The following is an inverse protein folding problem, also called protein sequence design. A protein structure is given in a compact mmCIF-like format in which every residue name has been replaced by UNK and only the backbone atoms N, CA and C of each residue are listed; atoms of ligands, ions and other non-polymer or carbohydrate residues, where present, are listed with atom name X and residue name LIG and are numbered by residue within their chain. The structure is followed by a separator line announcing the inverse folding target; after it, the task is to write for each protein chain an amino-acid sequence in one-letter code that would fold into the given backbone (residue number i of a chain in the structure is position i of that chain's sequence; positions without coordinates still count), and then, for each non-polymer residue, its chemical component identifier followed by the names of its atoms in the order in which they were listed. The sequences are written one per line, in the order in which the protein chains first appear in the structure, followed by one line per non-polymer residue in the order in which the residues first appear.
data_IF_422385817841
#
_entry.id   IF_422385817841
#
_cell.length_a   1.000
_cell.length_b   1.000
_cell.length_c   1.000
_cell.angle_alpha   90.00
_cell.angle_beta   90.00
_cell.angle_gamma   90.00
#
_symmetry.space_group_name_H-M   'P 1'
#
loop_
_entity.id
_entity.type
_entity.pdbx_description
1 polymer ?
#
# COMPACT_ATOMS: atom_id res chain seq x y z
N UNK A 1 -36.68 -0.83 3.24
CA UNK A 1 -35.60 -1.56 3.10
C UNK A 1 -35.60 -1.15 1.35
N UNK A 2 -34.77 -0.60 1.21
CA UNK A 2 -34.38 -0.37 -0.50
C UNK A 2 -34.55 -2.15 -1.43
N UNK A 3 -35.15 -2.31 -2.18
CA UNK A 3 -35.63 -3.39 -3.13
C UNK A 3 -35.16 -2.92 -4.12
N UNK A 4 -34.40 -2.18 -4.61
CA UNK A 4 -34.07 -2.21 -6.33
C UNK A 4 -33.17 -3.40 -6.64
N UNK A 5 -32.46 -3.53 -8.16
CA UNK A 5 -31.86 -4.18 -8.67
C UNK A 5 -30.20 -3.59 -8.22
N UNK A 6 -29.40 -4.00 -7.70
CA UNK A 6 -28.07 -4.10 -6.68
C UNK A 6 -27.63 -2.82 -8.16
N UNK A 7 -26.47 -1.82 -7.52
CA UNK A 7 -25.74 -0.83 -8.51
C UNK A 7 -24.52 -0.70 -8.94
N UNK A 8 -23.98 -1.15 -9.66
CA UNK A 8 -22.09 -1.03 -9.85
C UNK A 8 -21.67 0.37 -9.51
N UNK A 9 -22.92 1.59 -9.93
CA UNK A 9 -22.97 2.79 -9.69
C UNK A 9 -22.64 3.37 -8.43
N UNK A 10 -22.70 3.14 -7.51
CA UNK A 10 -22.81 3.35 -6.53
C UNK A 10 -21.78 4.37 -5.58
N UNK A 11 -21.36 5.20 -5.53
CA UNK A 11 -20.64 5.98 -5.80
C UNK A 11 -20.34 6.79 -4.65
N UNK A 12 -19.50 7.29 -3.65
CA UNK A 12 -19.37 8.07 -3.06
C UNK A 12 -18.18 9.10 -3.02
N UNK A 13 -18.51 10.46 -2.80
CA UNK A 13 -17.59 11.28 -3.40
C UNK A 13 -17.06 11.87 -1.53
N UNK A 14 -15.89 12.14 -1.78
CA UNK A 14 -14.82 12.67 -0.77
C UNK A 14 -15.20 11.70 0.19
N UNK A 15 -14.39 10.71 0.22
CA UNK A 15 -14.75 9.49 0.55
C UNK A 15 -13.78 9.00 1.94
N UNK A 16 -14.00 8.18 3.15
CA UNK A 16 -13.15 7.83 4.00
C UNK A 16 -13.70 6.38 4.36
N UNK A 17 -13.08 5.88 4.70
CA UNK A 17 -13.00 4.38 5.13
C UNK A 17 -11.76 3.81 6.38
N UNK A 18 -11.92 3.39 7.47
CA UNK A 18 -10.98 2.70 8.65
C UNK A 18 -11.29 1.31 8.07
N UNK A 19 -9.95 0.41 8.36
CA UNK A 19 -10.17 -0.56 8.74
C UNK A 19 -9.63 -1.41 9.71
N UNK A 20 -10.28 -1.95 10.37
CA UNK A 20 -9.45 -2.72 11.47
C UNK A 20 -9.08 -4.61 10.96
N UNK A 21 -7.58 -4.92 12.09
CA UNK A 21 -7.56 -6.46 11.43
C UNK A 21 -8.85 -6.77 12.65
N UNK A 22 -8.40 -8.26 12.49
CA UNK A 22 -9.50 -9.67 13.62
C UNK A 22 -9.13 -9.61 14.49
N UNK A 23 -7.71 -9.37 14.83
CA UNK A 23 -7.37 -8.92 16.43
C UNK A 23 -7.74 -7.25 17.21
N UNK A 24 -9.10 -6.72 16.33
CA UNK A 24 -9.31 -5.32 16.49
C UNK A 24 -8.47 -4.28 16.42
N UNK A 25 -7.04 -4.58 16.05
CA UNK A 25 -5.77 -3.08 15.95
C UNK A 25 -6.26 -3.15 14.78
N UNK A 26 -5.87 -1.30 14.46
CA UNK A 26 -6.13 -0.65 13.54
C UNK A 26 -5.08 -1.15 12.53
N UNK A 27 -6.01 -1.47 10.68
CA UNK A 27 -4.74 -1.69 9.97
C UNK A 27 -4.62 -0.28 8.89
N UNK A 28 -5.47 0.02 8.45
CA UNK A 28 -5.64 1.11 7.62
C UNK A 28 -6.85 2.34 7.25
N UNK A 29 -6.73 3.46 6.96
CA UNK A 29 -7.18 4.26 6.42
C UNK A 29 -7.09 4.99 4.96
N UNK A 30 -8.38 4.95 4.34
CA UNK A 30 -8.23 5.38 2.84
C UNK A 30 -8.91 6.57 2.40
N UNK A 31 -8.29 7.64 2.31
CA UNK A 31 -9.07 8.73 1.39
C UNK A 31 -9.55 8.73 -0.11
N UNK A 32 -9.90 8.97 -0.58
CA UNK A 32 -10.32 9.25 -2.38
C UNK A 32 -11.55 9.82 -2.45
N UNK A 33 -11.38 10.85 -3.48
CA UNK A 33 -12.44 11.63 -4.21
C UNK A 33 -13.34 10.92 -4.62
N UNK A 34 -13.50 9.74 -5.14
CA UNK A 34 -14.64 8.44 -5.42
C UNK A 34 -14.06 7.31 -4.92
N UNK A 35 -15.25 6.88 -4.64
CA UNK A 35 -15.61 5.45 -4.85
C UNK A 35 -17.14 5.08 -5.29
N UNK A 36 -16.27 3.26 -5.82
CA UNK A 36 -17.45 2.49 -6.62
C UNK A 36 -17.90 1.78 -5.64
N UNK A 37 -18.45 0.74 -5.09
CA UNK A 37 -19.16 -0.75 -4.46
C UNK A 37 -19.38 -1.54 -5.45
N UNK A 38 -18.92 -2.44 -5.62
CA UNK A 38 -19.27 -3.40 -6.65
C UNK A 38 -20.63 -4.37 -5.74
N UNK A 39 -21.74 -4.18 -6.50
CA UNK A 39 -23.22 -4.65 -5.90
C UNK A 39 -23.64 -6.15 -5.25
N UNK A 40 -22.49 -6.73 -5.90
CA UNK A 40 -22.97 -8.32 -5.80
C UNK A 40 -20.96 -8.57 -4.86
N UNK A 41 -20.02 -8.65 -5.25
CA UNK A 41 -18.91 -8.84 -5.05
C UNK A 41 -18.69 -7.79 -3.66
N UNK A 42 -19.26 -6.08 -3.65
CA UNK A 42 -18.98 -6.19 -2.07
C UNK A 42 -17.46 -5.30 -1.83
N UNK A 43 -17.11 -5.52 -3.40
CA UNK A 43 -15.43 -4.73 -3.20
C UNK A 43 -15.48 -3.33 -3.73
N UNK A 44 -14.53 -2.59 -3.72
CA UNK A 44 -14.17 -1.06 -3.69
C UNK A 44 -13.56 -1.27 -4.16
N UNK A 45 -13.84 0.26 -6.23
CA UNK A 45 -12.93 0.53 -6.57
C UNK A 45 -12.37 2.21 -6.01
N UNK A 46 -11.62 2.71 -6.41
CA UNK A 46 -11.42 3.90 -5.52
C UNK A 46 -10.17 4.56 -6.65
N UNK A 47 -11.01 5.77 -6.75
CA UNK A 47 -10.02 6.57 -7.51
C UNK A 47 -8.75 7.65 -7.16
N UNK A 48 -7.48 7.43 -7.44
CA UNK A 48 -6.79 8.22 -6.58
C UNK A 48 -6.41 8.39 -5.27
N UNK A 49 -7.03 7.00 -4.60
CA UNK A 49 -6.74 6.87 -2.76
C UNK A 49 -5.42 6.78 -2.66
N UNK A 50 -5.73 7.70 -1.47
CA UNK A 50 -4.23 7.96 -0.12
C UNK A 50 -4.64 6.96 0.37
N UNK A 51 -3.93 6.09 0.95
CA UNK A 51 -3.86 5.77 2.50
C UNK A 51 -3.34 5.90 3.39
N UNK A 52 -3.65 5.32 4.59
CA UNK A 52 -2.62 5.25 5.79
C UNK A 52 -2.16 3.76 6.04
N UNK A 53 -1.14 3.27 6.55
CA UNK A 53 -1.55 1.85 6.76
C UNK A 53 -0.62 2.04 7.93
N UNK A 54 -1.22 1.27 9.07
CA UNK A 54 0.12 0.81 10.27
C UNK A 54 0.26 -0.73 9.96
N UNK A 55 1.63 -1.06 10.15
CA UNK A 55 2.05 -2.40 10.25
C UNK A 55 1.73 -3.11 11.35
N UNK A 56 1.77 -4.43 11.29
CA UNK A 56 2.16 -5.17 12.38
C UNK A 56 3.07 -4.66 13.52
N UNK A 57 4.19 -3.96 13.45
CA UNK A 57 5.25 -3.34 14.19
C UNK A 57 4.64 -1.65 14.97
N UNK A 58 3.57 -1.40 14.22
CA UNK A 58 3.30 -0.41 14.90
C UNK A 58 3.70 1.20 14.10
N UNK A 59 4.34 0.74 12.53
CA UNK A 59 4.85 1.73 11.71
C UNK A 59 4.27 2.45 10.68
N UNK A 60 3.99 3.74 10.77
CA UNK A 60 3.18 4.18 10.02
C UNK A 60 3.73 4.20 8.12
N UNK A 61 2.90 3.97 7.22
CA UNK A 61 2.99 4.11 5.75
C UNK A 61 2.12 4.33 5.13
N UNK A 62 2.63 5.97 4.45
CA UNK A 62 1.62 6.49 3.92
C UNK A 62 1.70 5.79 2.37
N UNK A 63 0.53 6.12 1.42
CA UNK A 63 0.78 5.20 -0.09
C UNK A 63 -0.47 6.27 -0.26
N UNK A 64 0.26 5.90 -2.28
CA UNK A 64 -0.91 6.58 -2.60
C UNK A 64 -1.13 5.79 -4.37
N UNK A 65 -1.47 5.92 -5.34
CA UNK A 65 -2.21 5.68 -6.55
C UNK A 65 -3.00 6.13 -7.15
N UNK A 66 -3.08 5.75 -8.99
CA UNK A 66 -4.10 6.47 -9.35
C UNK A 66 -5.37 5.96 -9.67
N UNK A 67 -5.27 4.26 -8.77
CA UNK A 67 -6.40 3.87 -8.40
C UNK A 67 -6.29 2.58 -7.48
N UNK A 68 -7.62 2.79 -7.28
CA UNK A 68 -7.21 1.42 -5.40
C UNK A 68 -8.25 0.26 -5.95
N UNK A 69 -8.17 -1.19 -5.14
CA UNK A 69 -8.97 -1.50 -4.89
C UNK A 69 -9.25 -2.32 -3.64
N UNK A 70 -9.86 -2.57 -3.09
CA UNK A 70 -10.10 -2.46 -1.77
C UNK A 70 -11.22 -4.43 -1.79
N UNK A 71 -10.94 -5.32 -0.65
CA UNK A 71 -11.57 -6.29 -0.96
C UNK A 71 -13.15 -6.22 0.38
N UNK A 72 -13.63 -6.98 -0.42
CA UNK A 72 -15.26 -6.68 0.75
C UNK A 72 -14.97 -6.74 2.47
N UNK A 73 -13.62 -7.21 2.39
CA UNK A 73 -13.26 -7.91 3.82
C UNK A 73 -12.35 -6.80 4.21
N UNK A 74 -11.83 -6.20 3.38
CA UNK A 74 -10.80 -5.03 3.83
C UNK A 74 -9.46 -5.60 3.74
N UNK A 75 -9.09 -7.06 3.62
CA UNK A 75 -8.06 -7.79 3.78
C UNK A 75 -6.89 -8.14 2.99
N UNK A 76 -7.43 -7.54 1.84
CA UNK A 76 -6.68 -7.34 0.28
C UNK A 76 -6.45 -5.91 -0.18
N UNK A 77 -5.67 -4.86 -0.33
CA UNK A 77 -5.73 -3.66 -1.19
C UNK A 77 -4.74 -3.81 -2.25
N UNK A 78 -5.27 -3.54 -3.40
CA UNK A 78 -4.49 -3.41 -4.44
C UNK A 78 -4.47 -2.02 -5.13
N UNK A 79 -3.11 -1.27 -4.98
CA UNK A 79 -2.70 -0.59 -5.62
C UNK A 79 -2.29 0.00 -7.24
N UNK A 80 -3.19 0.36 -7.79
CA UNK A 80 -2.68 0.49 -9.52
C UNK A 80 -2.29 1.38 -10.26
N UNK A 81 -1.45 1.74 -11.04
CA UNK A 81 -0.59 3.03 -11.81
C UNK A 81 -0.15 4.03 -10.67
N UNK A 82 0.94 4.04 -11.06
CA UNK A 82 1.73 5.31 -10.33
C UNK A 82 2.02 5.17 -8.84
N UNK A 83 2.02 4.00 -8.23
CA UNK A 83 2.13 3.83 -7.00
C UNK A 83 3.33 4.08 -6.22
N UNK A 84 2.64 4.99 -5.08
CA UNK A 84 4.01 5.62 -4.07
C UNK A 84 3.70 5.43 -2.86
N UNK A 85 4.19 4.62 -2.10
CA UNK A 85 4.41 4.07 -0.69
C UNK A 85 5.74 4.60 0.48
N UNK A 86 5.35 4.97 0.94
CA UNK A 86 6.44 5.54 2.34
C UNK A 86 6.50 5.39 3.41
N UNK A 87 7.25 5.10 4.36
CA UNK A 87 7.60 4.72 5.60
C UNK A 87 8.71 5.98 6.49
N UNK A 88 7.77 7.17 6.97
CA UNK A 88 8.57 8.34 7.15
C UNK A 88 9.31 7.59 8.17
N UNK A 89 10.82 8.72 8.29
CA UNK A 89 11.72 8.42 9.40
C UNK A 89 11.09 8.36 10.72
N UNK A 90 11.86 7.50 11.61
CA UNK A 90 11.06 7.55 13.27
C UNK A 90 12.61 6.82 14.31
N UNK A 91 12.99 7.50 15.37
CA UNK A 91 14.12 7.10 15.63
C UNK A 91 14.49 5.75 15.23
N UNK A 92 15.77 5.48 15.43
CA UNK A 92 16.06 4.19 15.10
C UNK A 92 15.72 3.40 13.75
N UNK A 93 14.95 4.21 13.12
CA UNK A 93 14.31 3.11 11.62
C UNK A 93 14.50 4.26 10.45
N UNK A 94 15.38 4.36 9.87
CA UNK A 94 14.99 4.84 8.00
C UNK A 94 13.80 4.98 7.40
N UNK A 95 13.97 6.48 6.69
CA UNK A 95 12.49 6.29 5.95
C UNK A 95 13.15 5.21 5.03
N UNK A 96 11.94 4.68 4.11
CA UNK A 96 11.56 3.82 3.04
C UNK A 96 10.71 4.12 2.44
N UNK A 97 11.40 4.48 0.58
CA UNK A 97 10.22 4.87 -0.53
C UNK A 97 9.99 3.36 -1.01
N UNK A 98 8.70 3.10 -1.58
CA UNK A 98 8.66 2.05 -2.98
C UNK A 98 7.55 2.81 -3.92
N UNK A 99 8.28 2.55 -4.85
CA UNK A 99 7.88 3.46 -6.56
C UNK A 99 7.43 1.86 -6.94
N UNK A 100 6.51 1.79 -7.45
CA UNK A 100 5.52 0.54 -8.40
C UNK A 100 4.85 1.17 -9.25
N UNK A 101 4.72 0.23 -10.28
CA UNK A 101 3.54 0.09 -11.19
C UNK A 101 2.21 -0.72 -10.59
N UNK A 102 2.27 -1.28 -9.67
CA UNK A 102 1.43 -2.31 -8.53
C UNK A 102 1.89 -2.43 -7.67
N UNK A 103 0.98 -2.69 -6.14
CA UNK A 103 1.29 -2.85 -5.41
C UNK A 103 -0.06 -3.54 -4.73
N UNK A 104 0.23 -5.41 -4.29
CA UNK A 104 -0.89 -5.65 -3.58
C UNK A 104 -0.45 -6.02 -2.08
N UNK A 105 -1.43 -5.55 -0.77
CA UNK A 105 -1.21 -6.26 0.21
C UNK A 105 -2.19 -6.87 0.46
N UNK A 106 -1.88 -7.79 1.85
CA UNK A 106 -2.52 -8.68 2.44
C UNK A 106 -2.45 -8.18 4.06
N UNK A 107 -3.63 -7.79 4.49
CA UNK A 107 -3.42 -6.43 5.27
C UNK A 107 -3.48 -7.54 7.05
N UNK A 108 -4.04 -8.83 6.96
CA UNK A 108 -3.63 -9.44 8.32
C UNK A 108 -2.34 -10.25 8.11
N UNK A 109 -1.56 -10.12 7.11
CA UNK A 109 0.12 -11.48 7.35
C UNK A 109 0.49 -9.85 7.33
N UNK A 110 0.39 -8.25 6.70
CA UNK A 110 1.51 -7.34 6.55
C UNK A 110 2.20 -8.00 5.15
N UNK A 111 1.67 -8.63 4.11
CA UNK A 111 2.38 -9.05 3.44
C UNK A 111 2.55 -7.80 1.95
N UNK A 112 3.16 -7.67 1.67
CA UNK A 112 3.19 -6.91 0.22
C UNK A 112 3.72 -7.33 -0.92
N UNK A 113 3.30 -7.04 -2.07
CA UNK A 113 3.87 -7.92 -3.45
C UNK A 113 3.76 -7.43 -4.78
N UNK A 114 4.69 -7.29 -5.85
CA UNK A 114 4.30 -6.77 -7.11
C UNK A 114 4.99 -7.47 -7.94
N UNK A 115 4.52 -7.74 -9.01
CA UNK A 115 5.00 -8.55 -10.05
C UNK A 115 5.53 -7.66 -11.33
N UNK A 116 5.62 -6.22 -11.04
CA UNK A 116 6.26 -5.28 -11.64
C UNK A 116 7.70 -4.40 -11.58
N UNK A 117 7.72 -3.68 -12.23
CA UNK A 117 8.94 -3.30 -11.91
C UNK A 117 8.83 -2.22 -10.56
N UNK A 118 9.62 -2.41 -9.59
CA UNK A 118 9.55 -1.77 -8.23
C UNK A 118 11.47 -0.97 -8.15
N UNK A 119 10.88 0.66 -7.44
CA UNK A 119 11.87 1.05 -6.77
C UNK A 119 11.93 0.96 -5.53
N UNK A 120 13.00 1.19 -5.12
CA UNK A 120 12.71 0.73 -3.35
C UNK A 120 14.38 2.11 -3.08
N UNK A 121 13.79 3.24 -2.15
CA UNK A 121 14.74 3.97 -2.17
C UNK A 121 14.89 4.30 -0.43
N UNK A 122 16.37 4.19 0.35
CA UNK A 122 15.88 4.63 1.38
C UNK A 122 17.74 5.70 1.53
N UNK A 123 17.95 6.21 2.64
CA UNK A 123 19.13 7.35 2.67
C UNK A 123 20.50 6.61 2.11
N UNK A 124 21.09 7.05 1.16
CA UNK A 124 21.90 6.31 0.56
C UNK A 124 21.81 5.33 -0.40
N UNK A 125 20.89 4.70 -0.86
CA UNK A 125 20.78 3.39 -1.49
C UNK A 125 19.34 3.66 -2.19
N UNK A 126 19.56 3.43 -3.67
CA UNK A 126 18.47 3.33 -4.14
C UNK A 126 18.51 1.48 -4.95
N UNK A 127 17.40 0.70 -5.23
CA UNK A 127 17.59 -0.69 -5.82
C UNK A 127 16.03 -0.73 -6.40
N UNK A 128 16.85 -1.00 -7.87
CA UNK A 128 15.50 -1.26 -9.25
C UNK A 128 15.52 -2.77 -9.08
N UNK A 129 14.38 -3.37 -9.31
CA UNK A 129 14.18 -4.96 -9.87
C UNK A 129 12.89 -5.38 -10.54
N UNK A 130 12.92 -5.92 -10.57
CA UNK A 130 11.15 -6.84 -11.27
C UNK A 130 10.16 -7.85 -10.03
N UNK A 131 8.97 -7.35 -10.26
CA UNK A 131 9.19 -8.33 -8.09
C UNK A 131 9.37 -7.86 -7.46
N UNK A 132 8.60 -8.01 -6.63
CA UNK A 132 8.96 -7.32 -5.06
C UNK A 132 8.19 -8.22 -4.01
N UNK A 133 8.43 -9.22 -3.26
CA UNK A 133 8.27 -9.64 -2.48
C UNK A 133 8.80 -9.35 -1.00
N UNK A 134 7.27 -8.77 0.27
CA UNK A 134 7.99 -7.74 1.26
C UNK A 134 7.13 -8.14 2.59
N UNK A 135 7.78 -8.25 3.79
CA UNK A 135 6.96 -8.46 4.86
C UNK A 135 7.29 -7.55 5.79
N UNK A 136 6.48 -6.84 5.99
CA UNK A 136 6.08 -5.51 7.19
C UNK A 136 6.55 -5.68 8.20
N UNK A 137 6.37 -7.05 9.01
CA UNK A 137 6.10 -6.91 9.90
C UNK A 137 7.88 -7.22 10.60
N UNK A 138 8.70 -8.44 9.63
CA UNK A 138 9.85 -8.68 9.80
C UNK A 138 10.70 -7.62 8.96
N UNK A 139 10.04 -6.48 8.52
CA UNK A 139 11.47 -5.35 7.47
C UNK A 139 11.95 -6.37 6.61
N UNK A 140 11.52 -7.27 6.23
CA UNK A 140 12.08 -7.99 4.92
C UNK A 140 11.60 -7.69 3.54
N UNK A 141 12.68 -7.48 2.67
CA UNK A 141 12.16 -6.64 1.25
C UNK A 141 12.99 -7.54 0.55
N UNK A 142 12.44 -8.30 -0.50
CA UNK A 142 13.27 -8.93 -1.57
C UNK A 142 12.68 -8.96 -3.13
N UNK A 143 13.34 -8.27 -3.84
CA UNK A 143 13.38 -8.00 -5.52
C UNK A 143 13.51 -9.38 -6.13
N UNK A 144 12.64 -9.86 -7.09
CA UNK A 144 12.46 -11.50 -7.31
C UNK A 144 14.07 -11.28 -8.71
N UNK A 145 14.29 -10.13 -9.42
CA UNK A 145 14.74 -10.40 -11.01
C UNK A 145 15.18 -8.95 -11.26
N UNK A 146 16.57 -9.04 -11.78
CA UNK A 146 16.60 -7.61 -12.81
C UNK A 146 16.86 -6.53 -11.90
N UNK A 147 17.90 -7.23 -10.60
CA UNK A 147 18.37 -6.29 -9.80
C UNK A 147 19.31 -5.61 -9.73
N UNK A 148 19.06 -4.18 -10.20
CA UNK A 148 20.20 -3.09 -10.14
C UNK A 148 20.15 -2.43 -8.74
N UNK A 149 21.24 -1.89 -8.29
CA UNK A 149 21.37 -0.68 -7.07
C UNK A 149 22.49 0.40 -6.99
N UNK A 150 22.39 1.22 -6.31
CA UNK A 150 23.28 2.32 -6.06
C UNK A 150 23.42 2.59 -4.50
N UNK A 151 24.40 2.46 -3.74
CA UNK A 151 24.61 2.44 -2.84
C UNK A 151 25.65 3.85 -2.15
N UNK A 152 25.25 4.80 -1.69
CA UNK A 152 26.46 6.00 -1.41
C UNK A 152 26.41 6.05 -0.04
N UNK A 153 27.86 5.19 0.74
CA UNK A 153 27.79 5.62 2.01
C UNK A 153 28.31 6.74 2.61
N UNK A 154 28.40 8.27 1.83
CA UNK A 154 29.02 8.94 2.22
C UNK A 154 27.11 9.86 2.99
N UNK A 155 26.33 9.65 2.04
CA UNK A 155 24.94 9.69 2.39
C UNK A 155 24.18 9.24 3.44
N UNK A 156 24.70 8.13 3.81
CA UNK A 156 24.42 7.46 5.28
C UNK A 156 25.02 7.39 6.21
N UNK A 157 26.57 7.96 6.21
CA UNK A 157 27.25 7.92 7.40
C UNK A 157 27.61 9.31 7.48
N UNK A 158 26.34 10.51 7.35
CA UNK A 158 26.06 11.77 7.75
C UNK A 158 25.15 11.66 9.11
N UNK A 159 25.94 12.43 9.60
CA UNK A 159 25.38 12.37 11.26
C UNK A 159 23.59 12.87 10.82
#
# INVERSE_FOLDING_TARGET
TFIGPPRSDYTLSAFSLAAYRTDGSFAFEVEAPRMTRHPWLGTFAVEQPRFRFVDGGGHAWNARADEGWVSKDAKEVRLMRDVHAERPAVAGLDPLAIDAASLNALVETDQVSSDDAVTLRSPGSILRGTGLDADLRTGRFVLRSQVTGRYDPKLDALP
#
